data_IF_001375820408
#
_entry.id   IF_001375820408
#
_cell.length_a   1.000
_cell.length_b   1.000
_cell.length_c   1.000
_cell.angle_alpha   90.00
_cell.angle_beta   90.00
_cell.angle_gamma   90.00
#
_symmetry.space_group_name_H-M   'P 1'
#
loop_
_entity.id
_entity.type
_entity.pdbx_description
1 polymer ?
#
# COMPACT_ATOMS: atom_id res chain seq x y z
N UNK A 1 1.33 -3.05 -3.26
CA UNK A 1 2.01 -2.76 -2.16
C UNK A 1 2.92 -3.75 -2.58
N UNK A 2 4.11 -3.22 -2.02
CA UNK A 2 5.44 -4.12 -2.87
C UNK A 2 6.29 -4.52 -1.54
N UNK A 3 6.61 -5.74 -1.36
CA UNK A 3 7.58 -5.74 -0.11
C UNK A 3 9.00 -5.50 -0.51
N UNK A 4 9.97 -5.78 0.40
CA UNK A 4 11.55 -4.89 0.18
C UNK A 4 12.04 -5.76 -0.72
N UNK A 5 11.60 -6.75 -1.54
CA UNK A 5 12.35 -7.11 -2.55
C UNK A 5 11.80 -7.14 -4.12
N UNK A 6 10.70 -5.86 -4.02
CA UNK A 6 10.07 -5.18 -4.93
C UNK A 6 8.95 -6.32 -5.68
N UNK A 7 8.45 -7.05 -4.77
CA UNK A 7 7.74 -8.38 -5.09
C UNK A 7 6.34 -7.42 -4.73
N UNK A 8 5.47 -8.01 -5.97
CA UNK A 8 3.95 -7.70 -5.47
C UNK A 8 3.09 -8.45 -4.86
N UNK A 9 2.82 -8.06 -3.31
CA UNK A 9 2.27 -8.81 -2.37
C UNK A 9 0.67 -8.69 -2.19
N UNK A 10 0.24 -7.65 -2.32
CA UNK A 10 -0.80 -6.80 -2.73
C UNK A 10 -1.76 -6.07 -3.57
N UNK A 11 -2.85 -6.30 -4.09
CA UNK A 11 -3.32 -5.49 -5.03
C UNK A 11 -4.99 -4.71 -4.80
N UNK A 12 -5.25 -4.05 -5.18
CA UNK A 12 -6.83 -3.41 -4.92
C UNK A 12 -7.20 -2.51 -5.27
N UNK A 13 -8.46 -2.56 -5.46
CA UNK A 13 -9.34 -1.34 -6.13
C UNK A 13 -10.22 -0.45 -5.51
N UNK A 14 -10.41 0.74 -5.29
CA UNK A 14 -11.50 1.32 -4.77
C UNK A 14 -12.45 1.95 -5.25
N UNK A 15 -13.29 2.60 -5.38
CA UNK A 15 -14.28 3.68 -5.53
C UNK A 15 -14.39 4.59 -4.39
N UNK A 16 -14.18 6.02 -4.93
CA UNK A 16 -14.41 7.14 -3.47
C UNK A 16 -15.31 7.94 -4.27
N UNK A 17 -16.11 8.66 -2.68
CA UNK A 17 -16.59 10.52 -3.18
C UNK A 17 -16.40 11.00 -2.57
N UNK A 18 -15.64 12.35 -3.03
CA UNK A 18 -15.29 13.58 -2.44
C UNK A 18 -16.16 13.83 -1.36
N UNK A 19 -15.66 13.94 -0.06
CA UNK A 19 -16.76 14.78 1.05
C UNK A 19 -15.66 15.89 1.41
N UNK A 20 -16.73 17.37 1.43
CA UNK A 20 -16.38 18.04 2.05
C UNK A 20 -15.15 18.77 0.97
N UNK A 21 -15.03 18.58 -0.46
CA UNK A 21 -14.03 19.26 -0.87
C UNK A 21 -12.90 18.61 -0.44
N UNK A 22 -12.49 17.46 0.21
CA UNK A 22 -11.51 16.66 0.37
C UNK A 22 -11.57 14.97 -0.22
N UNK A 23 -10.58 14.31 -0.75
CA UNK A 23 -10.43 13.21 -0.74
C UNK A 23 -9.52 12.54 0.20
N UNK A 24 -10.18 11.83 0.89
CA UNK A 24 -9.66 10.61 2.43
C UNK A 24 -9.97 9.13 1.59
N UNK A 25 -8.52 8.35 1.41
CA UNK A 25 -8.35 7.24 1.42
C UNK A 25 -7.62 6.40 2.35
N UNK A 26 -7.77 5.47 2.61
CA UNK A 26 -7.11 4.29 3.33
C UNK A 26 -6.93 2.77 2.94
N UNK A 27 -5.53 2.57 2.93
CA UNK A 27 -5.24 1.23 2.47
C UNK A 27 -4.40 0.29 3.92
N UNK A 28 -4.99 -0.94 4.05
CA UNK A 28 -4.03 -1.58 5.20
C UNK A 28 -3.97 -3.28 4.33
N UNK A 29 -2.80 -3.65 5.02
CA UNK A 29 -2.51 -4.61 5.00
C UNK A 29 -2.03 -5.50 6.18
N UNK A 30 -2.23 -6.85 6.62
CA UNK A 30 -2.40 -7.72 7.56
C UNK A 30 -0.85 -8.61 7.06
N UNK A 31 0.25 -8.42 8.09
CA UNK A 31 1.36 -8.94 7.66
C UNK A 31 1.41 -10.32 8.14
N UNK A 32 1.92 -11.48 7.60
CA UNK A 32 1.67 -12.52 7.83
C UNK A 32 2.78 -13.07 7.74
N UNK A 33 3.41 -13.45 9.21
CA UNK A 33 4.56 -13.41 10.27
C UNK A 33 5.26 -14.75 9.36
N UNK A 34 4.59 -15.87 8.75
CA UNK A 34 5.33 -17.23 8.34
C UNK A 34 5.54 -16.93 7.00
N UNK A 35 4.60 -15.90 6.20
CA UNK A 35 4.84 -15.64 4.61
C UNK A 35 5.97 -14.72 4.06
N UNK A 36 5.54 -13.34 4.80
CA UNK A 36 6.15 -11.92 4.53
C UNK A 36 7.83 -11.96 4.93
N UNK A 37 8.74 -11.32 4.49
CA UNK A 37 9.61 -10.90 4.95
C UNK A 37 10.34 -9.69 5.23
N UNK A 38 10.49 -9.59 6.10
CA UNK A 38 11.04 -8.05 6.87
C UNK A 38 11.71 -7.54 5.38
N UNK A 39 11.99 -6.33 5.40
CA UNK A 39 12.31 -5.25 4.79
C UNK A 39 11.59 -4.14 4.63
N UNK A 40 12.23 -2.79 3.63
CA UNK A 40 11.04 -1.54 3.37
C UNK A 40 10.13 -1.65 2.46
N UNK A 41 8.95 -1.88 2.97
CA UNK A 41 7.68 -2.19 1.52
C UNK A 41 7.21 -1.23 1.31
N UNK A 42 6.72 -0.63 -0.07
CA UNK A 42 6.19 0.27 -0.74
C UNK A 42 4.47 0.39 -0.96
N UNK A 43 4.19 1.23 -0.95
CA UNK A 43 2.75 1.44 -1.09
C UNK A 43 2.18 2.16 -1.84
N UNK A 44 1.78 2.04 -3.09
CA UNK A 44 1.72 2.95 -4.19
C UNK A 44 -0.26 2.96 -4.49
N UNK A 45 -0.23 4.39 -4.21
CA UNK A 45 -2.11 4.80 -4.79
C UNK A 45 -2.09 5.32 -6.39
N UNK A 46 -3.16 4.78 -7.04
CA UNK A 46 -2.82 5.10 -8.24
C UNK A 46 -4.43 6.00 -8.30
N UNK A 47 -4.11 6.92 -9.45
CA UNK A 47 -5.66 7.49 -9.83
C UNK A 47 -5.80 8.00 -11.40
N UNK A 48 -6.63 7.03 -11.85
CA UNK A 48 -6.69 6.85 -13.33
C UNK A 48 -5.44 6.49 -14.37
N UNK A 49 -4.47 5.40 -13.55
CA UNK A 49 -3.64 4.60 -13.84
C UNK A 49 -2.15 5.58 -13.62
N UNK A 50 -2.63 7.03 -13.28
CA UNK A 50 -1.39 7.81 -12.96
C UNK A 50 -0.93 7.56 -11.19
N UNK A 51 0.17 7.39 -11.17
CA UNK A 51 0.67 6.82 -9.55
C UNK A 51 0.72 8.64 -8.88
N UNK A 52 -0.22 8.75 -7.44
CA UNK A 52 -0.34 9.99 -6.80
C UNK A 52 0.43 9.76 -5.63
N UNK A 53 0.24 8.61 -4.83
CA UNK A 53 0.71 8.72 -3.63
C UNK A 53 1.91 7.25 -3.56
N UNK A 54 3.41 7.64 -3.15
CA UNK A 54 4.72 6.69 -2.63
C UNK A 54 4.44 6.56 -1.16
N UNK A 55 4.40 5.75 -0.84
CA UNK A 55 5.21 5.92 0.84
C UNK A 55 5.98 4.28 0.97
N UNK A 56 6.33 4.66 1.74
CA UNK A 56 7.50 3.34 2.60
C UNK A 56 7.49 3.33 3.83
N UNK A 57 7.34 1.99 4.57
CA UNK A 57 7.33 1.85 5.72
C UNK A 57 8.47 0.34 5.65
N UNK A 58 9.02 0.72 6.96
CA UNK A 58 9.84 -0.78 7.75
C UNK A 58 8.87 -1.62 8.04
N UNK A 59 8.86 -2.82 7.65
CA UNK A 59 8.64 -4.13 8.37
C UNK A 59 9.69 -4.64 8.94
N UNK A 60 9.39 -4.90 10.07
CA UNK A 60 10.55 -5.50 11.02
C UNK A 60 10.67 -6.73 11.21
N UNK A 61 11.54 -7.67 12.00
CA UNK A 61 11.39 -9.23 12.05
C UNK A 61 10.53 -9.47 13.12
N UNK A 62 9.54 -9.99 13.86
CA UNK A 62 8.75 -10.67 14.31
C UNK A 62 9.05 -11.74 15.13
#
# INVERSE_FOLDING_TARGET
>A
MFDGSGTLVTTGQMSFTAEGGSWNTWTSYNIKKHVDKPGNWTFEIYLDGKKVIEESLAVLSQ
#
